data_IF_133915269700
#
_entry.id   IF_133915269700
#
_cell.length_a   1.000
_cell.length_b   1.000
_cell.length_c   1.000
_cell.angle_alpha   90.00
_cell.angle_beta   90.00
_cell.angle_gamma   90.00
#
_symmetry.space_group_name_H-M   'P 1'
#
loop_
_entity.id
_entity.type
_entity.pdbx_description
1 polymer ?
#
# COMPACT_ATOMS: atom_id res chain seq x y z
N UNK A 1 1.83 -44.24 27.89
CA UNK A 1 2.67 -43.95 28.72
C UNK A 1 2.50 -41.85 28.95
N UNK A 2 1.92 -40.80 29.31
CA UNK A 2 1.38 -40.02 28.73
C UNK A 2 2.71 -38.47 28.95
N UNK A 3 3.13 -38.24 27.95
CA UNK A 3 4.18 -37.27 28.12
C UNK A 3 3.10 -35.34 29.05
N UNK A 4 3.90 -35.74 30.63
CA UNK A 4 2.96 -34.60 31.36
C UNK A 4 3.77 -32.97 30.75
N UNK A 5 2.81 -32.03 30.47
CA UNK A 5 3.30 -30.78 29.99
C UNK A 5 3.26 -30.08 30.96
N UNK A 6 4.04 -29.80 32.09
CA UNK A 6 3.22 -28.79 33.45
C UNK A 6 3.85 -27.33 32.42
N UNK A 7 2.59 -26.80 32.82
CA UNK A 7 2.59 -25.37 32.29
C UNK A 7 3.69 -24.43 33.17
N UNK A 8 4.76 -24.02 33.15
CA UNK A 8 5.10 -23.10 33.78
C UNK A 8 4.50 -21.29 33.70
N UNK A 9 3.63 -21.30 35.12
CA UNK A 9 3.22 -19.78 35.03
C UNK A 9 4.45 -19.04 34.98
N UNK A 10 4.35 -18.09 34.37
CA UNK A 10 5.32 -17.26 33.91
C UNK A 10 6.53 -17.16 32.79
N UNK A 11 6.51 -16.63 31.81
CA UNK A 11 7.53 -16.34 30.72
C UNK A 11 8.77 -16.69 30.68
N UNK A 12 9.15 -17.43 29.58
CA UNK A 12 9.97 -17.66 29.31
C UNK A 12 10.66 -19.28 28.06
N UNK A 13 11.30 -18.77 27.51
CA UNK A 13 11.68 -20.07 26.09
C UNK A 13 11.48 -21.59 26.71
N UNK A 14 10.56 -21.78 25.53
CA UNK A 14 9.92 -23.50 25.70
C UNK A 14 11.25 -24.00 24.77
N UNK A 15 11.76 -25.22 25.49
CA UNK A 15 12.97 -25.82 25.00
C UNK A 15 12.20 -27.56 24.39
N UNK A 16 12.37 -28.41 23.12
CA UNK A 16 11.70 -29.35 23.13
C UNK A 16 12.66 -30.35 22.38
N UNK A 17 12.97 -31.48 22.33
CA UNK A 17 13.94 -32.33 22.52
C UNK A 17 13.32 -33.31 21.04
N UNK A 18 13.79 -33.23 19.86
CA UNK A 18 13.66 -34.05 19.13
C UNK A 18 15.28 -35.14 18.53
N UNK A 19 14.80 -36.29 18.39
CA UNK A 19 15.94 -36.93 17.97
C UNK A 19 16.95 -36.71 18.87
N UNK A 20 17.04 -36.82 19.93
CA UNK A 20 18.26 -36.23 21.02
C UNK A 20 19.06 -34.77 21.04
N UNK A 21 18.23 -33.83 20.12
CA UNK A 21 19.20 -32.88 19.87
C UNK A 21 17.71 -31.99 20.83
N UNK A 22 18.27 -30.53 21.66
CA UNK A 22 17.78 -29.79 22.25
C UNK A 22 17.23 -28.57 21.57
N UNK A 23 16.18 -28.30 21.08
CA UNK A 23 15.86 -26.58 20.07
C UNK A 23 15.18 -25.93 20.89
N UNK A 24 15.80 -24.73 20.87
CA UNK A 24 15.37 -23.48 22.18
C UNK A 24 13.74 -22.75 21.25
N UNK A 25 12.98 -22.94 21.06
CA UNK A 25 12.23 -21.34 20.68
C UNK A 25 12.36 -20.80 21.34
N UNK A 26 12.86 -19.30 20.60
CA UNK A 26 13.08 -17.85 21.38
C UNK A 26 11.41 -16.94 20.33
N UNK A 27 10.83 -16.93 20.81
CA UNK A 27 9.43 -16.56 20.72
C UNK A 27 9.80 -15.25 19.85
N UNK A 28 10.14 -14.68 18.76
CA UNK A 28 9.66 -13.50 18.02
C UNK A 28 8.07 -13.58 17.37
N UNK A 29 7.54 -12.79 18.04
CA UNK A 29 6.39 -12.67 17.36
C UNK A 29 5.89 -12.72 15.97
N UNK A 30 4.91 -13.59 15.47
CA UNK A 30 4.71 -13.70 14.49
C UNK A 30 3.63 -12.56 14.32
N UNK A 31 3.81 -11.59 13.16
CA UNK A 31 2.75 -11.12 12.94
C UNK A 31 1.80 -11.77 12.24
N UNK A 32 0.62 -11.40 12.69
CA UNK A 32 -0.26 -12.87 11.44
C UNK A 32 -0.46 -12.24 10.22
N UNK A 33 -1.06 -13.44 9.79
CA UNK A 33 -1.04 -13.03 8.20
C UNK A 33 -1.91 -12.15 7.37
N UNK A 34 -1.38 -11.66 7.00
CA UNK A 34 -1.60 -10.80 5.07
C UNK A 34 -1.01 -10.83 4.53
N UNK A 35 -1.48 -11.39 3.47
CA UNK A 35 -1.24 -12.43 2.15
C UNK A 35 -0.54 -11.62 1.14
N UNK A 36 0.60 -12.08 0.89
CA UNK A 36 0.89 -11.58 -0.62
C UNK A 36 2.11 -10.78 -0.86
N UNK A 37 2.96 -10.47 -1.24
CA UNK A 37 3.64 -9.18 -1.86
C UNK A 37 4.16 -8.34 -1.12
N UNK A 38 3.76 -8.14 -0.36
CA UNK A 38 3.66 -7.01 1.06
C UNK A 38 5.39 -6.85 1.25
N UNK A 39 5.94 -7.66 1.85
CA UNK A 39 7.30 -7.93 2.09
C UNK A 39 8.67 -7.37 0.92
N UNK A 40 8.10 -7.90 -0.22
CA UNK A 40 8.98 -7.51 -1.71
C UNK A 40 8.24 -6.20 -2.59
N UNK A 41 7.33 -5.88 -1.82
CA UNK A 41 6.95 -4.57 -1.90
C UNK A 41 7.74 -3.38 -0.84
N UNK A 42 7.56 -3.59 -0.13
CA UNK A 42 8.78 -2.94 0.84
C UNK A 42 9.98 -3.16 0.91
N UNK A 43 10.45 -4.23 0.46
CA UNK A 43 11.85 -4.01 -0.03
C UNK A 43 12.42 -3.69 -1.35
N UNK A 44 11.36 -3.48 -2.13
CA UNK A 44 11.56 -2.52 -3.49
C UNK A 44 11.52 -0.92 -3.15
N UNK A 45 10.50 -0.87 -2.25
CA UNK A 45 10.41 0.46 -1.54
C UNK A 45 11.73 1.21 -1.12
N UNK A 46 12.28 0.24 -0.37
CA UNK A 46 13.43 0.07 0.80
C UNK A 46 14.47 0.39 -0.18
N UNK A 47 14.59 -0.10 -1.40
CA UNK A 47 16.04 -0.78 -2.48
C UNK A 47 16.40 0.78 -2.65
N UNK A 48 17.72 1.62 -2.55
CA UNK A 48 18.18 2.55 -3.20
C UNK A 48 18.85 2.37 -4.17
N UNK A 49 17.62 3.79 -5.32
CA UNK A 49 17.54 3.91 -6.53
C UNK A 49 16.23 3.75 -7.34
N UNK A 50 15.04 3.03 -6.30
CA UNK A 50 13.71 2.68 -6.57
C UNK A 50 13.16 4.27 -6.55
N UNK A 51 13.39 4.85 -6.19
CA UNK A 51 12.57 6.18 -5.89
C UNK A 51 12.84 7.37 -6.63
N UNK A 52 13.95 6.51 -7.14
CA UNK A 52 15.11 7.96 -8.28
C UNK A 52 14.31 7.43 -9.50
N UNK A 53 14.20 6.14 -9.89
CA UNK A 53 14.13 5.33 -10.73
C UNK A 53 12.96 5.82 -11.51
N UNK A 54 11.45 5.96 -10.28
CA UNK A 54 10.04 6.39 -10.26
C UNK A 54 10.25 7.92 -10.90
N UNK A 55 11.04 8.42 -10.20
CA UNK A 55 10.77 10.27 -10.45
C UNK A 55 11.72 10.37 -12.30
N UNK A 56 12.56 9.71 -12.39
CA UNK A 56 12.78 9.66 -13.79
C UNK A 56 11.76 9.29 -15.05
N UNK A 57 11.14 8.33 -14.30
CA UNK A 57 9.89 7.85 -15.85
C UNK A 57 8.79 8.64 -15.42
N UNK A 58 8.80 9.26 -14.55
CA UNK A 58 7.47 10.38 -14.07
C UNK A 58 8.17 11.70 -14.87
N UNK A 59 8.97 12.12 -14.62
CA UNK A 59 9.76 13.21 -15.02
C UNK A 59 9.98 13.14 -16.97
N UNK A 60 10.25 11.85 -17.36
CA UNK A 60 10.04 11.66 -19.37
C UNK A 60 9.11 11.34 -19.44
N UNK A 61 7.50 11.13 -18.38
CA UNK A 61 6.59 10.92 -18.85
C UNK A 61 5.90 12.23 -19.09
N UNK A 62 6.34 13.57 -18.41
CA UNK A 62 5.56 14.79 -18.49
C UNK A 62 6.20 15.29 -20.03
N UNK A 63 7.41 15.13 -19.96
CA UNK A 63 8.56 15.88 -20.91
C UNK A 63 7.72 15.59 -22.69
N UNK A 64 7.44 14.33 -22.91
CA UNK A 64 6.71 13.31 -23.86
C UNK A 64 5.36 14.15 -23.96
N UNK A 65 4.49 14.57 -22.66
CA UNK A 65 3.42 14.70 -23.06
C UNK A 65 3.49 16.10 -23.00
N UNK A 66 4.48 17.07 -22.66
CA UNK A 66 4.66 18.76 -23.36
C UNK A 66 5.09 18.57 -24.63
N UNK A 67 5.65 17.60 -25.69
CA UNK A 67 5.87 17.61 -27.32
C UNK A 67 5.01 16.77 -27.54
N UNK A 68 3.74 16.29 -27.31
CA UNK A 68 2.41 15.40 -27.76
C UNK A 68 1.98 16.88 -29.03
N UNK A 69 1.59 16.41 -29.64
CA UNK A 69 0.56 16.54 -30.98
C UNK A 69 -0.93 17.14 -30.35
N UNK A 70 -2.23 17.87 -30.65
CA UNK A 70 -3.15 18.00 -30.18
C UNK A 70 -3.93 16.43 -30.65
N UNK A 71 -3.78 16.02 -31.58
CA UNK A 71 -4.11 14.70 -32.14
C UNK A 71 -3.67 13.69 -31.85
N UNK A 72 -2.26 13.24 -30.99
CA UNK A 72 -2.17 12.61 -29.95
C UNK A 72 -2.05 12.32 -28.88
N UNK A 73 -2.49 13.38 -28.15
CA UNK A 73 -2.62 14.22 -26.95
C UNK A 73 -4.86 13.56 -26.79
N UNK A 74 -5.30 13.61 -28.08
CA UNK A 74 -6.60 13.28 -28.05
C UNK A 74 -6.90 11.83 -27.98
N UNK A 75 -6.35 10.78 -29.19
CA UNK A 75 -5.81 9.87 -29.05
C UNK A 75 -5.86 9.37 -27.31
N UNK A 76 -4.93 9.80 -26.84
CA UNK A 76 -4.23 9.76 -25.26
C UNK A 76 -5.14 9.59 -24.09
N UNK A 77 -6.07 10.54 -24.49
CA UNK A 77 -7.27 10.37 -23.58
C UNK A 77 -8.24 10.26 -23.96
N UNK A 78 -8.92 9.66 -24.94
CA UNK A 78 -9.97 8.92 -25.50
C UNK A 78 -9.72 7.40 -25.36
N UNK A 79 -7.97 7.16 -25.25
CA UNK A 79 -7.92 5.54 -24.38
C UNK A 79 -8.05 5.90 -22.76
N UNK A 80 -7.64 6.78 -22.66
CA UNK A 80 -7.95 6.98 -20.98
C UNK A 80 -9.32 7.08 -20.15
N UNK A 81 -10.12 7.77 -21.49
CA UNK A 81 -11.67 7.86 -21.17
C UNK A 81 -12.45 6.41 -21.35
N UNK A 82 -11.78 5.78 -22.31
CA UNK A 82 -12.39 4.45 -22.28
C UNK A 82 -12.36 3.30 -21.56
N UNK A 83 -10.68 3.23 -20.98
CA UNK A 83 -10.04 2.61 -19.52
C UNK A 83 -11.10 3.07 -18.56
N UNK A 84 -11.29 4.33 -17.67
CA UNK A 84 -11.84 4.44 -17.30
C UNK A 84 -13.87 4.20 -17.09
N UNK A 85 -13.80 4.00 -18.24
CA UNK A 85 -15.53 3.34 -18.38
C UNK A 85 -15.46 2.04 -18.45
N UNK A 86 -14.20 1.48 -18.61
CA UNK A 86 -14.28 0.17 -18.24
C UNK A 86 -14.46 -0.29 -16.88
N UNK A 87 -13.77 0.37 -16.07
CA UNK A 87 -13.15 0.28 -14.65
C UNK A 87 -14.29 0.53 -13.55
N UNK A 88 -15.21 1.14 -14.46
CA UNK A 88 -16.44 1.85 -13.82
C UNK A 88 -17.45 0.67 -14.11
N UNK A 89 -17.83 -0.14 -15.21
CA UNK A 89 -18.78 -0.87 -15.82
C UNK A 89 -18.13 -2.22 -15.02
N UNK A 90 -17.19 -2.35 -14.68
CA UNK A 90 -16.51 -3.75 -13.90
C UNK A 90 -16.48 -3.07 -12.32
N UNK A 91 -16.90 -2.24 -11.44
CA UNK A 91 -16.83 -2.09 -10.34
C UNK A 91 -18.04 -2.58 -9.53
N UNK A 92 -17.76 -3.18 -8.31
CA UNK A 92 -18.93 -4.05 -7.29
C UNK A 92 -19.41 -2.90 -6.88
N UNK A 93 -20.66 -3.27 -6.01
CA UNK A 93 -21.23 -2.40 -5.70
C UNK A 93 -20.62 -1.80 -4.10
N UNK A 94 -19.18 -2.91 -3.62
CA UNK A 94 -19.02 -2.41 -2.43
C UNK A 94 -17.55 -1.54 -2.91
N UNK A 95 -17.18 -1.75 -3.98
CA UNK A 95 -15.72 -0.82 -4.64
C UNK A 95 -16.13 0.62 -4.14
N UNK A 96 -17.84 0.86 -5.17
CA UNK A 96 -18.41 2.09 -5.63
C UNK A 96 -18.88 2.45 -4.06
N UNK A 97 -19.20 2.17 -2.93
CA UNK A 97 -19.21 2.65 -1.59
C UNK A 97 -17.95 2.87 -1.12
N UNK A 98 -16.49 2.44 -0.93
CA UNK A 98 -15.75 2.92 -0.57
C UNK A 98 -14.75 4.04 -1.35
N UNK A 99 -14.74 3.68 -2.89
CA UNK A 99 -15.18 5.15 -3.42
C UNK A 99 -15.37 6.14 -3.06
N UNK A 100 -16.76 6.10 -3.23
CA UNK A 100 -18.10 7.34 -2.07
C UNK A 100 -17.55 7.98 -1.10
N UNK A 101 -16.77 7.31 -0.06
CA UNK A 101 -16.53 7.38 1.17
C UNK A 101 -15.11 7.95 1.52
N UNK A 102 -14.26 7.36 0.47
CA UNK A 102 -12.86 8.57 0.57
C UNK A 102 -12.90 9.48 -0.48
N UNK A 103 -13.93 9.68 -1.31
CA UNK A 103 -14.41 10.72 -1.94
C UNK A 103 -14.55 11.65 -0.87
N UNK A 104 -15.55 11.72 -0.09
CA UNK A 104 -16.07 12.61 0.66
C UNK A 104 -14.61 12.97 1.91
N UNK A 105 -14.41 11.88 2.25
CA UNK A 105 -13.52 11.93 3.25
C UNK A 105 -11.90 12.92 3.03
N UNK A 106 -11.78 12.91 1.12
CA UNK A 106 -10.69 13.81 0.82
C UNK A 106 -11.08 15.29 0.25
N UNK A 107 -12.11 15.30 0.30
CA UNK A 107 -13.19 16.56 0.04
C UNK A 107 -12.90 17.12 1.21
N UNK A 108 -13.81 16.84 2.01
CA UNK A 108 -13.80 17.31 3.29
C UNK A 108 -12.32 17.34 4.09
N UNK A 109 -11.41 16.68 3.95
CA UNK A 109 -10.00 16.80 4.13
C UNK A 109 -9.32 18.41 3.32
N UNK A 110 -9.28 18.61 2.52
CA UNK A 110 -9.32 19.51 1.19
C UNK A 110 -10.01 20.62 1.99
N UNK A 111 -10.90 20.81 2.01
CA UNK A 111 -11.49 21.95 2.57
C UNK A 111 -11.19 22.52 3.82
N UNK A 112 -10.90 21.68 4.95
CA UNK A 112 -10.24 21.69 6.10
C UNK A 112 -8.69 22.63 5.80
N UNK A 113 -7.82 21.90 4.90
CA UNK A 113 -6.51 21.72 4.21
C UNK A 113 -7.15 23.20 3.55
N UNK A 114 -7.73 23.80 2.77
CA UNK A 114 -7.88 25.29 1.95
C UNK A 114 -8.34 26.41 3.16
N UNK A 115 -8.85 25.93 4.25
CA UNK A 115 -9.47 26.68 5.44
C UNK A 115 -7.89 26.93 6.04
N UNK A 116 -7.32 26.01 6.59
CA UNK A 116 -5.85 26.21 7.24
C UNK A 116 -5.23 26.95 6.86
N UNK A 117 -4.80 27.11 5.58
CA UNK A 117 -3.99 27.42 4.71
C UNK A 117 -4.37 29.47 4.10
N UNK A 118 -5.59 29.26 4.31
CA UNK A 118 -6.25 30.79 4.51
C UNK A 118 -6.30 31.46 5.89
N UNK A 119 -5.95 30.78 6.60
CA UNK A 119 -6.28 31.38 7.98
C UNK A 119 -4.90 31.92 8.52
N UNK A 120 -3.68 30.70 7.79
CA UNK A 120 -2.79 31.00 8.11
C UNK A 120 -1.64 31.99 6.88
N UNK A 121 -2.39 32.39 6.01
CA UNK A 121 -2.10 33.49 5.02
C UNK A 121 -2.60 34.45 5.73
N UNK A 122 -3.12 35.09 6.17
CA UNK A 122 -3.50 36.52 7.11
C UNK A 122 -3.70 37.31 6.09
N UNK A 123 -5.35 37.28 6.18
CA UNK A 123 -5.96 39.05 6.01
C UNK A 123 -6.65 39.23 7.36
#
# INVERSE_FOLDING_TARGET
MGAQIVPSTKRGAYCFRIHGQIYHRTTHPHPAEAGGNDALFEIARATPGHTARLSDMAQRGQERRAEETEEQRNRRLAVKGQCSQHIRAEETEEQRKDNTFWGERNVYASDNICKKNKSEAGI
#
